data_IF_123989107978
#
_entry.id   IF_123989107978
#
_cell.length_a   1.000
_cell.length_b   1.000
_cell.length_c   1.000
_cell.angle_alpha   90.00
_cell.angle_beta   90.00
_cell.angle_gamma   90.00
#
_symmetry.space_group_name_H-M   'P 1'
#
loop_
_entity.id
_entity.type
_entity.pdbx_description
1 polymer ?
#
# COMPACT_ATOMS: atom_id res chain seq x y z
N UNK A 1 36.38 2.23 -21.29
CA UNK A 1 37.20 2.13 -19.44
C UNK A 1 36.60 3.69 -19.01
N UNK A 2 36.54 4.86 -19.76
CA UNK A 2 36.32 6.14 -18.77
C UNK A 2 34.75 6.07 -17.93
N UNK A 3 33.91 5.79 -18.39
CA UNK A 3 32.36 5.53 -17.41
C UNK A 3 33.02 4.56 -16.22
N UNK A 4 33.69 3.92 -16.31
CA UNK A 4 33.75 2.85 -14.92
C UNK A 4 34.46 3.79 -13.61
N UNK A 5 35.05 4.87 -14.10
CA UNK A 5 36.20 5.31 -13.32
C UNK A 5 35.58 6.58 -12.52
N UNK A 6 34.77 6.86 -13.88
CA UNK A 6 33.58 8.06 -13.47
C UNK A 6 32.98 7.34 -12.13
N UNK A 7 31.82 6.44 -12.32
CA UNK A 7 31.11 5.66 -11.17
C UNK A 7 31.85 5.77 -9.81
N UNK A 8 33.18 5.04 -9.95
CA UNK A 8 34.10 4.89 -8.84
C UNK A 8 34.43 6.08 -7.84
N UNK A 9 34.37 6.64 -8.79
CA UNK A 9 35.01 8.51 -8.40
C UNK A 9 33.56 8.47 -7.56
N UNK A 10 32.48 8.14 -8.14
CA UNK A 10 30.95 9.29 -7.73
C UNK A 10 30.74 8.83 -6.26
N UNK A 11 30.89 7.14 -6.41
CA UNK A 11 30.78 6.42 -5.56
C UNK A 11 31.67 6.69 -4.06
N UNK A 12 32.78 7.12 -4.28
CA UNK A 12 33.66 7.66 -3.12
C UNK A 12 33.22 8.38 -2.34
N UNK A 13 32.73 9.71 -3.21
CA UNK A 13 32.13 11.06 -3.10
C UNK A 13 31.08 10.79 -1.99
N UNK A 14 30.03 10.32 -2.49
CA UNK A 14 28.58 9.74 -1.89
C UNK A 14 29.24 8.81 0.13
N UNK A 15 29.84 8.26 0.07
CA UNK A 15 30.89 7.63 0.97
C UNK A 15 31.27 8.47 2.41
N UNK A 16 31.40 10.12 2.19
CA UNK A 16 31.89 11.09 2.67
C UNK A 16 31.25 11.18 3.96
N UNK A 17 31.11 11.25 5.40
CA UNK A 17 30.53 11.60 6.21
C UNK A 17 29.57 12.79 6.64
N UNK A 18 30.33 13.83 5.59
CA UNK A 18 29.48 15.52 5.50
C UNK A 18 28.74 15.32 4.64
N UNK A 19 28.35 14.33 3.41
CA UNK A 19 27.48 14.54 2.08
C UNK A 19 25.98 13.82 2.70
N UNK A 20 25.38 14.78 1.96
CA UNK A 20 23.51 14.57 3.02
C UNK A 20 23.58 13.34 1.76
N UNK A 21 22.66 12.46 2.26
CA UNK A 21 22.19 11.10 1.63
C UNK A 21 21.73 11.31 -0.06
N UNK A 22 22.32 11.23 -1.18
CA UNK A 22 21.28 11.59 -2.53
C UNK A 22 20.19 11.29 -2.03
N UNK A 23 19.55 12.35 -2.62
CA UNK A 23 17.76 12.42 -2.70
C UNK A 23 17.54 11.62 -3.58
N UNK A 24 17.37 10.15 -3.03
CA UNK A 24 16.50 8.61 -4.57
C UNK A 24 15.45 9.65 -5.19
N UNK A 25 15.74 10.04 -5.94
CA UNK A 25 14.77 9.86 -7.05
C UNK A 25 13.57 9.12 -7.72
N UNK A 26 12.36 9.54 -7.46
CA UNK A 26 11.24 8.36 -7.71
C UNK A 26 11.71 8.00 -9.21
N UNK A 27 11.33 6.80 -9.12
CA UNK A 27 10.90 6.49 -10.61
C UNK A 27 10.04 6.35 -11.29
N UNK A 28 9.83 7.21 -12.30
CA UNK A 28 9.04 8.02 -13.59
C UNK A 28 8.07 7.06 -13.40
N UNK A 29 8.38 5.01 -13.43
CA UNK A 29 7.53 4.20 -14.09
C UNK A 29 6.67 4.05 -12.45
N UNK A 30 7.13 4.78 -11.23
CA UNK A 30 6.58 4.08 -9.96
C UNK A 30 5.16 3.70 -9.90
N UNK A 31 4.15 5.26 -10.82
CA UNK A 31 3.10 4.95 -10.90
C UNK A 31 2.36 3.49 -11.70
N UNK A 32 3.29 3.05 -12.43
CA UNK A 32 2.57 1.67 -13.22
C UNK A 32 3.12 0.25 -12.69
N UNK A 33 4.07 0.50 -11.00
CA UNK A 33 4.66 -0.41 -10.39
C UNK A 33 3.49 -0.27 -9.31
N UNK A 34 1.75 -0.42 -9.69
CA UNK A 34 0.55 -0.40 -8.82
C UNK A 34 0.85 -1.50 -8.22
N UNK A 35 0.71 -2.24 -7.15
CA UNK A 35 0.37 -3.84 -6.36
C UNK A 35 -1.56 -4.46 -7.01
N UNK A 36 -1.89 -3.19 -7.41
CA UNK A 36 -3.20 -3.52 -7.74
C UNK A 36 -3.24 -3.68 -9.41
N UNK A 37 -4.16 -4.82 -9.90
CA UNK A 37 -4.15 -5.21 -11.12
C UNK A 37 -4.56 -4.03 -12.20
N UNK A 38 -4.50 -4.28 -13.84
CA UNK A 38 -4.39 -2.97 -14.63
C UNK A 38 -6.03 -3.12 -14.64
N UNK A 39 -7.02 -4.21 -14.27
CA UNK A 39 -8.59 -4.78 -14.49
C UNK A 39 -9.03 -3.54 -13.23
N UNK A 40 -8.28 -3.44 -12.01
CA UNK A 40 -8.96 -2.42 -11.04
C UNK A 40 -8.38 -0.60 -11.00
N UNK A 41 -7.03 -0.77 -12.02
CA UNK A 41 -6.27 0.52 -11.85
C UNK A 41 -7.22 1.17 -12.89
N UNK A 42 -7.59 0.45 -14.26
CA UNK A 42 -8.36 1.42 -15.19
C UNK A 42 -9.78 1.32 -14.65
N UNK A 43 -10.07 1.24 -13.81
CA UNK A 43 -11.53 1.53 -13.24
C UNK A 43 -12.27 2.93 -12.89
N UNK A 44 -12.46 3.92 -13.64
CA UNK A 44 -12.65 5.09 -13.04
C UNK A 44 -13.44 5.03 -11.81
N UNK A 45 -12.70 5.63 -11.32
CA UNK A 45 -14.03 6.11 -9.67
C UNK A 45 -15.06 7.18 -9.51
N UNK A 46 -16.26 7.11 -8.56
CA UNK A 46 -16.92 7.81 -8.73
C UNK A 46 -16.41 9.44 -8.20
N UNK A 47 -17.03 10.65 -9.23
CA UNK A 47 -16.17 12.17 -8.65
C UNK A 47 -16.57 12.69 -7.97
N UNK A 48 -17.46 11.83 -6.95
CA UNK A 48 -17.81 12.61 -5.63
C UNK A 48 -17.59 11.29 -4.63
N UNK A 49 -16.28 10.31 -4.58
CA UNK A 49 -16.35 9.21 -4.03
C UNK A 49 -15.13 9.79 -3.13
N UNK A 50 -15.48 9.38 -1.51
CA UNK A 50 -14.77 9.28 -0.72
C UNK A 50 -14.46 8.62 0.09
N UNK A 51 -13.08 8.32 0.38
CA UNK A 51 -12.61 6.51 1.09
C UNK A 51 -13.09 6.94 2.75
N UNK A 52 -13.91 5.77 2.94
CA UNK A 52 -14.30 5.62 4.34
C UNK A 52 -13.40 6.45 5.51
N UNK A 53 -13.84 6.86 6.86
CA UNK A 53 -12.86 7.22 7.65
C UNK A 53 -12.88 6.38 8.70
N UNK A 54 -12.35 5.40 8.87
CA UNK A 54 -11.60 4.62 9.35
C UNK A 54 -10.45 4.81 10.28
N UNK A 55 -10.12 4.01 11.86
CA UNK A 55 -8.92 3.87 12.22
C UNK A 55 -8.17 3.33 11.59
N UNK A 56 -6.78 4.37 11.68
CA UNK A 56 -5.93 3.67 10.86
C UNK A 56 -4.81 2.57 12.00
N UNK A 57 -4.24 1.49 10.63
CA UNK A 57 -4.47 0.03 11.24
C UNK A 57 -2.54 -0.03 10.83
N UNK A 58 -2.14 0.60 12.09
CA UNK A 58 -0.26 0.30 12.52
C UNK A 58 0.00 -0.79 12.28
N UNK A 59 -0.31 -1.93 12.47
CA UNK A 59 -0.08 -3.52 12.77
C UNK A 59 -0.57 -4.09 13.94
N UNK A 60 -1.18 -3.44 15.17
CA UNK A 60 -1.26 -3.48 16.67
C UNK A 60 -2.54 -4.39 16.78
N UNK A 61 -3.60 -3.86 16.41
CA UNK A 61 -4.88 -4.41 16.84
C UNK A 61 -5.10 -5.83 15.45
N UNK A 62 -6.46 -6.42 16.14
CA UNK A 62 -7.03 -7.64 15.15
C UNK A 62 -6.99 -7.22 13.30
N UNK A 63 -6.28 -7.80 12.49
CA UNK A 63 -6.41 -7.32 10.99
C UNK A 63 -8.05 -8.01 10.80
N UNK A 64 -8.22 -9.36 11.24
CA UNK A 64 -9.81 -9.23 10.48
C UNK A 64 -10.67 -8.32 11.01
N UNK A 65 -10.76 -7.42 12.63
CA UNK A 65 -11.50 -6.71 12.78
C UNK A 65 -11.32 -5.46 11.82
N UNK A 66 -10.39 -4.77 11.48
CA UNK A 66 -10.28 -3.93 10.59
C UNK A 66 -10.33 -4.33 9.18
N UNK A 67 -10.50 -5.25 8.80
CA UNK A 67 -10.90 -5.81 7.33
C UNK A 67 -12.69 -5.61 7.44
N UNK A 68 -13.34 -6.24 8.51
CA UNK A 68 -14.60 -6.11 8.81
C UNK A 68 -15.05 -4.72 8.92
N UNK A 69 -14.64 -3.62 9.92
CA UNK A 69 -14.65 -2.65 10.07
C UNK A 69 -15.01 -1.70 8.36
N UNK A 70 -13.88 -2.12 7.58
CA UNK A 70 -13.34 -1.43 6.39
C UNK A 70 -14.98 -1.71 5.55
N UNK A 71 -15.12 -3.23 5.44
CA UNK A 71 -16.10 -3.77 4.25
C UNK A 71 -17.18 -3.28 4.94
N UNK A 72 -17.63 -2.93 6.53
CA UNK A 72 -18.77 -2.43 6.79
C UNK A 72 -19.17 -0.47 6.08
N UNK A 73 -18.00 -0.26 5.97
CA UNK A 73 -17.96 1.36 5.63
C UNK A 73 -17.74 1.35 4.30
N UNK A 74 -17.32 0.53 3.24
CA UNK A 74 -17.35 0.41 2.11
C UNK A 74 -18.74 0.09 1.41
N UNK A 75 -19.78 -0.57 2.29
CA UNK A 75 -20.61 -0.89 1.82
C UNK A 75 -22.05 -0.16 2.49
N UNK A 76 -21.41 1.30 3.33
CA UNK A 76 -22.49 2.29 3.69
C UNK A 76 -22.30 3.49 2.50
N UNK A 77 -21.28 3.24 1.68
CA UNK A 77 -20.77 4.20 0.53
C UNK A 77 -21.85 4.10 -0.66
N UNK A 78 -22.39 4.64 -1.21
CA UNK A 78 -23.41 4.52 -2.16
C UNK A 78 -22.44 4.53 -3.42
N UNK A 79 -22.33 2.87 -4.19
CA UNK A 79 -21.71 3.08 -5.84
C UNK A 79 -22.12 2.08 -6.52
N UNK A 80 -21.69 2.68 -7.35
CA UNK A 80 -22.28 1.54 -8.63
C UNK A 80 -21.41 0.29 -8.37
N UNK A 81 -22.40 -1.27 -8.68
CA UNK A 81 -21.94 -2.15 -8.36
C UNK A 81 -20.71 -2.35 -9.05
N UNK A 82 -20.60 -2.14 -10.23
CA UNK A 82 -19.16 -2.45 -11.54
C UNK A 82 -17.75 -1.83 -10.43
N UNK A 83 -18.03 -0.51 -9.78
CA UNK A 83 -16.75 -0.17 -9.33
C UNK A 83 -16.48 -0.25 -8.21
N UNK A 84 -17.40 -1.07 -7.41
CA UNK A 84 -17.32 -1.55 -6.16
C UNK A 84 -15.94 -1.91 -5.09
N UNK A 85 -15.71 -3.07 -6.24
CA UNK A 85 -13.89 -3.83 -5.62
C UNK A 85 -13.30 -2.75 -6.20
N UNK A 86 -13.29 -2.20 -7.49
CA UNK A 86 -12.57 -1.56 -7.56
C UNK A 86 -11.59 -0.20 -6.09
N UNK A 87 -12.76 0.08 -6.11
CA UNK A 87 -13.00 1.05 -4.60
C UNK A 87 -12.55 0.60 -3.99
N UNK A 88 -12.96 -0.65 -3.37
CA UNK A 88 -12.43 -1.11 -2.12
C UNK A 88 -10.97 -1.18 -2.13
N UNK A 89 -10.09 -1.81 -3.53
CA UNK A 89 -8.74 -2.29 -3.30
C UNK A 89 -7.78 -0.91 -3.01
N UNK A 90 -8.29 0.31 -3.93
CA UNK A 90 -7.65 1.46 -4.22
C UNK A 90 -7.46 2.10 -2.45
N UNK A 91 -8.77 2.05 -2.35
CA UNK A 91 -8.93 2.52 -0.49
C UNK A 91 -8.26 2.22 0.54
N UNK A 92 -8.27 1.04 0.26
CA UNK A 92 -8.02 0.31 1.75
C UNK A 92 -6.20 0.54 2.03
N UNK A 93 -4.88 0.87 1.50
CA UNK A 93 -4.20 1.53 1.36
C UNK A 93 -3.93 3.11 2.23
N UNK A 94 -5.56 3.58 1.89
CA UNK A 94 -5.56 4.80 2.42
C UNK A 94 -6.00 4.78 4.16
N UNK A 95 -6.28 3.59 4.26
CA UNK A 95 -6.58 3.06 6.15
C UNK A 95 -5.32 2.40 6.60
N UNK A 96 -4.22 2.46 5.93
CA UNK A 96 -3.18 1.98 6.30
C UNK A 96 -2.38 3.18 7.23
N UNK A 97 -1.17 2.67 8.18
CA UNK A 97 -0.17 3.56 8.16
C UNK A 97 1.30 2.85 9.22
N UNK A 98 1.82 3.22 9.04
CA UNK A 98 3.66 2.65 9.62
C UNK A 98 3.66 1.31 8.95
N UNK A 99 4.32 0.47 9.30
CA UNK A 99 4.58 -0.78 8.87
C UNK A 99 3.37 -1.63 8.04
N UNK A 100 2.12 -1.25 8.41
CA UNK A 100 1.03 -1.38 7.30
C UNK A 100 1.09 -0.83 5.83
N UNK A 101 1.16 0.03 6.13
CA UNK A 101 1.64 0.88 5.15
C UNK A 101 3.00 0.63 4.10
N UNK A 102 3.64 0.17 4.85
CA UNK A 102 4.94 0.34 3.92
C UNK A 102 4.97 -1.64 3.50
N UNK A 103 4.12 -2.19 4.24
CA UNK A 103 3.98 -3.55 3.42
C UNK A 103 2.70 -3.49 2.12
N UNK A 104 2.08 -2.71 2.18
CA UNK A 104 0.94 -2.65 1.13
C UNK A 104 2.23 -1.73 -0.50
N UNK A 105 2.60 -1.32 -0.02
CA UNK A 105 3.43 -0.58 -1.20
C UNK A 105 4.33 -1.18 -1.75
N UNK A 106 4.68 -2.06 -0.84
CA UNK A 106 6.03 -3.10 -1.55
C UNK A 106 5.52 -4.23 -1.84
N UNK A 107 4.19 -4.38 -2.20
CA UNK A 107 3.20 -5.94 -2.28
C UNK A 107 3.85 -5.96 -4.35
N UNK A 108 4.47 -7.09 -4.78
CA UNK A 108 4.69 -7.24 -6.32
C UNK A 108 3.46 -6.24 -6.81
N UNK A 109 3.79 -6.13 -7.99
CA UNK A 109 3.14 -5.66 -9.11
C UNK A 109 2.05 -6.51 -9.74
N UNK A 110 1.25 -5.70 -10.05
CA UNK A 110 -0.69 -6.46 -10.20
C UNK A 110 -0.97 -8.07 -9.40
N UNK A 111 -0.47 -7.68 -7.84
CA UNK A 111 -0.62 -9.04 -7.08
C UNK A 111 -1.66 -9.25 -6.57
N UNK A 112 -2.51 -7.89 -6.48
CA UNK A 112 -3.88 -7.96 -5.93
C UNK A 112 -5.09 -7.83 -6.84
N UNK A 113 -5.95 -9.39 -7.53
CA UNK A 113 -6.77 -8.97 -8.64
C UNK A 113 -8.36 -8.77 -8.12
N UNK A 114 -8.44 -8.92 -6.38
CA UNK A 114 -9.71 -8.56 -5.92
C UNK A 114 -9.35 -8.33 -4.41
N UNK A 115 -10.87 -7.97 -4.11
CA UNK A 115 -10.77 -7.25 -2.60
C UNK A 115 -10.30 -8.61 -1.65
N UNK A 116 -10.90 -9.38 -2.05
CA UNK A 116 -11.04 -10.85 -1.78
C UNK A 116 -9.25 -11.44 -1.02
N UNK A 117 -8.32 -11.19 -2.31
CA UNK A 117 -7.00 -11.98 -2.33
C UNK A 117 -6.56 -10.35 -1.79
N UNK A 118 -6.63 -9.38 -1.46
CA UNK A 118 -5.90 -8.03 -0.72
C UNK A 118 -6.26 -8.71 0.87
N UNK A 119 -7.35 -8.61 1.40
CA UNK A 119 -7.98 -9.11 2.70
C UNK A 119 -7.39 -10.40 3.19
N UNK A 120 -7.05 -11.25 2.53
CA UNK A 120 -6.50 -12.85 2.64
C UNK A 120 -4.64 -12.40 3.06
N UNK A 121 -4.21 -12.31 1.71
CA UNK A 121 -2.86 -11.38 1.84
C UNK A 121 -2.60 -10.27 3.18
N UNK A 122 -3.44 -9.86 3.52
CA UNK A 122 -3.60 -8.64 4.78
C UNK A 122 -3.51 -9.29 6.13
N UNK A 123 -3.91 -10.54 6.60
CA UNK A 123 -4.85 -11.08 7.36
C UNK A 123 -3.82 -12.17 7.74
N UNK A 124 -2.71 -12.47 6.60
CA UNK A 124 -1.85 -13.82 6.63
C UNK A 124 -1.01 -12.65 6.91
N UNK A 125 -0.58 -11.82 6.55
CA UNK A 125 1.09 -10.43 6.86
C UNK A 125 0.76 -10.32 8.68
N UNK A 126 -0.13 -10.02 8.88
CA UNK A 126 -0.43 -9.34 10.32
C UNK A 126 -1.22 -10.46 11.43
N UNK A 127 -1.36 -11.40 11.34
CA UNK A 127 -1.59 -13.07 12.04
C UNK A 127 -1.28 -12.72 13.33
N UNK A 128 0.07 -12.15 13.16
CA UNK A 128 0.62 -11.98 15.06
C UNK A 128 -0.11 -10.76 16.07
N UNK A 129 -0.73 -10.12 15.13
CA UNK A 129 -1.34 -8.89 15.50
C UNK A 129 -2.52 -9.25 16.48
N UNK A 130 -2.97 -10.83 16.55
CA UNK A 130 -4.36 -11.37 17.47
C UNK A 130 -3.83 -11.54 18.79
N UNK A 131 -2.40 -11.88 18.71
CA UNK A 131 -2.40 -11.97 20.47
C UNK A 131 -1.66 -11.04 21.08
N UNK A 132 -1.45 -9.52 20.31
CA UNK A 132 -1.38 -8.35 21.09
C UNK A 132 -2.55 -7.70 21.70
N UNK A 133 -3.54 -7.68 21.32
CA UNK A 133 -4.82 -7.66 21.77
C UNK A 133 -5.78 -8.29 22.55
N UNK A 134 -4.95 -9.53 22.88
CA UNK A 134 -5.31 -10.04 23.86
C UNK A 134 -4.22 -9.97 25.72
N UNK A 135 -3.38 -9.30 25.20
CA UNK A 135 -2.09 -8.51 26.25
C UNK A 135 -2.47 -7.48 26.80
N UNK A 136 -3.33 -6.42 26.55
CA UNK A 136 -3.81 -5.13 27.45
C UNK A 136 -4.36 -5.09 28.28
#
# INVERSE_FOLDING_TARGET
MFSKRLDAMQSMVERLPRVAPPIQKSNPDSYADTSVTDEITLIEMPRKFSFPSIKAYDGTIDPDDHVAQYRQRMRAVAHPNESREASMCKGFGSTLIRPALQWYINLPSRSIPSFAILSDKFVEKFASSRDLEKTS
#
